data_IF_818962676596
#
_entry.id   IF_818962676596
#
_cell.length_a   1.000
_cell.length_b   1.000
_cell.length_c   1.000
_cell.angle_alpha   90.00
_cell.angle_beta   90.00
_cell.angle_gamma   90.00
#
_symmetry.space_group_name_H-M   'P 1'
#
loop_
_entity.id
_entity.type
_entity.pdbx_description
1 polymer ?
#
# COMPACT_ATOMS: atom_id res chain seq x y z
N UNK A 1 4.38 -14.31 -11.74
CA UNK A 1 3.67 -12.68 -12.71
C UNK A 1 4.22 -11.76 -11.12
N UNK A 2 5.05 -10.59 -11.40
CA UNK A 2 5.09 -9.87 -9.71
C UNK A 2 4.01 -8.73 -9.75
N UNK A 3 3.34 -8.09 -8.25
CA UNK A 3 2.69 -7.15 -8.60
C UNK A 3 3.48 -5.69 -8.99
N UNK A 4 4.83 -5.52 -9.68
CA UNK A 4 5.71 -4.80 -10.08
C UNK A 4 5.56 -5.07 -11.82
N UNK A 5 5.03 -6.24 -12.48
CA UNK A 5 4.73 -6.15 -13.24
C UNK A 5 3.62 -6.29 -14.26
N UNK A 6 2.15 -6.35 -12.87
CA UNK A 6 1.06 -6.23 -12.84
C UNK A 6 0.84 -4.48 -13.31
N UNK A 7 1.45 -3.78 -12.39
CA UNK A 7 1.40 -2.55 -12.51
C UNK A 7 1.75 -1.68 -13.85
N UNK A 8 2.89 -2.17 -13.64
CA UNK A 8 3.68 -1.40 -15.23
C UNK A 8 2.81 -1.83 -16.81
N UNK A 9 2.26 -2.94 -16.73
CA UNK A 9 1.61 -3.64 -18.11
C UNK A 9 0.09 -2.85 -17.81
N UNK A 10 -0.64 -2.19 -16.77
CA UNK A 10 -2.05 -1.61 -16.84
C UNK A 10 -2.01 -0.04 -17.36
N UNK A 11 -0.78 0.57 -18.12
CA UNK A 11 -0.86 1.88 -18.18
C UNK A 11 -1.31 2.67 -17.51
N UNK A 12 -1.59 2.58 -16.11
CA UNK A 12 -2.30 3.55 -15.21
C UNK A 12 -3.89 2.83 -15.30
N UNK A 13 -4.16 2.07 -16.03
CA UNK A 13 -5.70 1.63 -15.62
C UNK A 13 -6.18 0.61 -14.48
N UNK A 14 -6.10 1.27 -13.73
CA UNK A 14 -6.87 -0.07 -12.22
C UNK A 14 -8.08 -0.58 -12.36
N UNK A 15 -8.02 -2.26 -12.56
CA UNK A 15 -8.88 -2.63 -12.82
C UNK A 15 -9.42 -2.64 -11.35
N UNK A 16 -9.48 -1.56 -10.24
CA UNK A 16 -10.65 -1.64 -8.87
C UNK A 16 -12.24 -1.30 -9.30
N UNK A 17 -12.82 -2.03 -9.77
CA UNK A 17 -14.13 -1.63 -9.94
C UNK A 17 -14.89 -1.82 -8.35
N UNK A 18 -15.61 -0.66 -9.26
CA UNK A 18 -17.10 0.26 -7.60
C UNK A 18 -16.30 1.50 -7.36
N UNK A 19 -15.39 2.18 -7.63
CA UNK A 19 -14.64 3.15 -6.37
C UNK A 19 -14.66 4.36 -7.36
N UNK A 20 -14.30 4.69 -8.87
CA UNK A 20 -14.08 5.61 -9.34
C UNK A 20 -15.77 6.12 -9.86
N UNK A 21 -16.77 5.20 -9.82
CA UNK A 21 -18.13 5.86 -10.03
C UNK A 21 -18.99 6.53 -8.72
N UNK A 22 -18.74 5.48 -7.59
CA UNK A 22 -18.85 6.26 -6.28
C UNK A 22 -18.42 7.42 -5.71
N UNK A 23 -16.88 7.90 -6.50
CA UNK A 23 -16.42 8.94 -6.28
C UNK A 23 -16.41 9.99 -7.00
N UNK A 24 -16.46 9.31 -8.64
CA UNK A 24 -17.66 10.87 -9.45
C UNK A 24 -19.14 11.25 -8.51
N UNK A 25 -19.76 10.26 -8.10
CA UNK A 25 -20.98 10.86 -7.70
C UNK A 25 -20.79 11.90 -6.05
N UNK A 26 -19.94 11.45 -5.52
CA UNK A 26 -19.29 12.00 -3.75
C UNK A 26 -18.61 13.37 -4.42
N UNK A 27 -17.68 13.39 -5.39
CA UNK A 27 -17.25 14.68 -5.89
C UNK A 27 -18.18 15.57 -6.50
N UNK A 28 -19.32 15.34 -7.01
CA UNK A 28 -20.66 16.40 -7.45
C UNK A 28 -21.10 16.28 -6.47
N UNK A 29 -21.02 15.89 -5.30
CA UNK A 29 -21.99 16.60 -3.73
C UNK A 29 -21.37 17.40 -3.46
N UNK A 30 -19.83 17.03 -3.24
CA UNK A 30 -18.56 18.23 -2.44
C UNK A 30 -18.39 19.36 -3.50
N UNK A 31 -18.80 19.98 -4.40
CA UNK A 31 -19.53 21.06 -5.64
C UNK A 31 -20.07 22.14 -4.71
N UNK A 32 -21.05 21.45 -4.05
CA UNK A 32 -22.22 22.25 -3.31
C UNK A 32 -21.80 23.02 -1.87
N UNK A 33 -20.36 21.81 -1.31
CA UNK A 33 -20.32 22.40 0.08
C UNK A 33 -19.47 23.34 -0.11
N UNK A 34 -18.91 24.25 0.01
CA UNK A 34 -17.85 25.46 -0.83
C UNK A 34 -16.20 24.93 0.26
N UNK A 35 -15.54 24.53 -1.05
CA UNK A 35 -14.25 24.71 -0.28
C UNK A 35 -13.57 23.91 0.72
N UNK A 36 -12.46 22.97 0.52
CA UNK A 36 -11.49 22.74 1.21
C UNK A 36 -11.41 21.16 1.65
N UNK A 37 -11.89 20.00 0.87
CA UNK A 37 -11.63 18.56 1.35
C UNK A 37 -11.09 18.02 -0.17
N UNK A 38 -10.00 18.35 -0.55
CA UNK A 38 -9.14 17.80 -1.59
C UNK A 38 -8.63 16.25 -0.79
N UNK A 39 -9.25 15.36 -1.09
CA UNK A 39 -9.90 13.71 -0.39
C UNK A 39 -8.55 13.30 -2.09
N UNK A 40 -6.80 13.90 -1.85
CA UNK A 40 -6.00 13.51 -2.95
C UNK A 40 -5.79 12.40 -3.17
N UNK A 41 -6.62 11.29 -4.16
CA UNK A 41 -6.83 10.49 -4.79
C UNK A 41 -5.43 9.74 -5.16
N UNK A 42 -4.79 8.93 -3.87
CA UNK A 42 -3.79 8.08 -3.97
C UNK A 42 -3.84 7.16 -4.66
N UNK A 43 -5.03 6.69 -4.90
CA UNK A 43 -5.16 4.89 -5.82
C UNK A 43 -5.06 5.21 -7.19
N UNK A 44 -4.90 6.58 -8.34
CA UNK A 44 -4.64 6.76 -9.35
C UNK A 44 -3.44 6.79 -9.74
N UNK A 45 -2.22 7.29 -9.28
CA UNK A 45 -1.16 7.41 -9.44
C UNK A 45 -0.21 6.15 -9.16
N UNK A 46 0.01 5.27 -10.01
CA UNK A 46 0.74 4.05 -9.77
C UNK A 46 2.07 4.15 -8.90
N UNK A 47 2.94 5.85 -9.08
CA UNK A 47 4.33 6.29 -8.89
C UNK A 47 4.40 5.90 -6.97
N UNK A 48 3.54 6.03 -6.27
CA UNK A 48 4.02 5.65 -5.18
C UNK A 48 3.81 4.44 -4.71
N UNK A 49 2.96 3.53 -5.45
CA UNK A 49 3.76 1.99 -5.02
C UNK A 49 4.78 1.43 -5.07
N UNK A 50 4.92 2.22 -6.73
CA UNK A 50 6.41 1.76 -7.11
C UNK A 50 7.57 2.72 -5.97
N UNK A 51 7.72 3.69 -5.96
CA UNK A 51 8.22 4.11 -4.73
C UNK A 51 8.27 3.47 -3.15
N UNK A 52 7.21 3.09 -2.98
CA UNK A 52 7.14 2.14 -1.75
C UNK A 52 7.75 0.57 -1.97
N UNK A 53 7.62 0.05 -3.51
CA UNK A 53 8.27 -1.45 -3.38
C UNK A 53 9.46 -1.03 -3.72
N UNK A 54 10.13 0.36 -4.08
CA UNK A 54 11.78 0.49 -4.20
C UNK A 54 12.32 0.84 -2.82
N UNK A 55 11.72 1.45 -1.78
CA UNK A 55 11.65 1.79 -0.35
C UNK A 55 12.20 -0.21 0.21
N UNK A 56 10.93 -0.88 -0.07
CA UNK A 56 11.50 -2.08 0.25
C UNK A 56 12.50 -3.01 -0.27
N UNK A 57 12.81 -3.12 -1.93
CA UNK A 57 13.58 -3.52 -2.17
C UNK A 57 14.91 -3.22 -1.83
N UNK A 58 15.17 -1.61 -1.64
CA UNK A 58 16.90 -1.15 -0.99
C UNK A 58 17.04 -1.59 0.57
N UNK A 59 16.02 -1.82 1.26
CA UNK A 59 16.27 -2.00 2.50
C UNK A 59 17.51 -3.21 3.13
N UNK A 60 17.41 -3.95 2.21
CA UNK A 60 18.55 -5.63 2.35
C UNK A 60 19.18 -5.47 0.62
N UNK A 61 18.95 -4.84 -0.01
CA UNK A 61 19.27 -4.46 -1.43
C UNK A 61 19.19 -6.38 -2.33
N UNK A 62 18.13 -6.23 -1.95
CA UNK A 62 17.29 -7.72 -2.64
C UNK A 62 15.60 -7.43 -2.84
N UNK A 63 15.43 -8.25 -3.52
CA UNK A 63 13.50 -8.47 -4.08
C UNK A 63 12.95 -9.18 -3.16
N UNK A 64 12.37 -8.41 -2.66
CA UNK A 64 11.67 -8.11 -0.96
C UNK A 64 10.33 -8.54 -1.12
N UNK A 65 10.00 -10.36 -0.44
CA UNK A 65 8.88 -11.19 -0.70
C UNK A 65 7.93 -9.84 -0.01
N UNK A 66 6.77 -10.15 -0.17
CA UNK A 66 5.76 -9.31 0.50
C UNK A 66 4.36 -10.28 -0.03
N UNK A 67 2.96 -9.97 0.66
CA UNK A 67 1.60 -10.20 0.32
C UNK A 67 1.21 -8.75 0.27
N UNK A 68 0.19 -8.60 -0.23
CA UNK A 68 -0.67 -7.08 -0.49
C UNK A 68 -2.01 -7.44 -1.09
N UNK A 69 -2.86 -6.74 -0.37
CA UNK A 69 -4.21 -6.63 -0.81
C UNK A 69 -4.68 -5.26 -0.67
N UNK A 70 -6.06 -5.07 -1.15
CA UNK A 70 -6.94 -3.77 -0.68
C UNK A 70 -8.13 -4.09 -0.23
N UNK A 71 -8.26 -3.26 0.78
CA UNK A 71 -9.27 -2.92 1.87
C UNK A 71 -10.28 -2.12 1.52
N UNK A 72 -11.39 -2.53 0.89
CA UNK A 72 -12.66 -2.00 0.20
C UNK A 72 -13.79 -2.10 0.52
N UNK A 73 -14.99 -1.55 0.82
CA UNK A 73 -16.43 -1.38 1.52
C UNK A 73 -16.80 -2.88 0.86
N UNK A 74 -17.57 -3.45 1.70
CA UNK A 74 -18.21 -4.67 1.45
C UNK A 74 -19.31 -4.38 0.02
N UNK A 75 -18.84 -4.99 -0.47
CA UNK A 75 -20.14 -5.20 -1.94
C UNK A 75 -21.39 -5.31 -1.78
N UNK A 76 -21.67 -6.03 -0.90
CA UNK A 76 -23.23 -5.79 -0.79
C UNK A 76 -23.74 -4.66 0.01
N UNK A 77 -22.85 -3.63 0.54
CA UNK A 77 -23.48 -2.10 0.82
C UNK A 77 -24.45 -1.76 -0.83
N UNK A 78 -25.40 -1.90 -0.54
CA UNK A 78 -26.48 -0.61 -1.84
C UNK A 78 -26.37 0.80 -1.52
N UNK A 79 -26.27 1.24 -0.42
CA UNK A 79 -26.69 2.75 -0.15
C UNK A 79 -25.56 3.60 0.26
N UNK A 80 -25.18 4.96 -0.13
CA UNK A 80 -24.06 5.20 0.24
C UNK A 80 -24.11 5.68 1.81
N UNK A 81 -24.93 5.79 2.67
CA UNK A 81 -24.65 6.07 3.81
C UNK A 81 -24.48 4.84 4.75
N UNK A 82 -24.25 3.63 4.55
CA UNK A 82 -23.77 2.23 5.23
C UNK A 82 -22.08 2.50 4.67
N UNK A 83 -21.82 3.01 3.55
CA UNK A 83 -20.26 3.43 3.57
C UNK A 83 -19.32 4.70 4.05
N UNK A 84 -19.97 5.77 4.53
CA UNK A 84 -19.36 6.58 4.81
C UNK A 84 -18.43 6.22 5.82
N UNK A 85 -18.42 5.52 6.66
CA UNK A 85 -17.13 4.94 7.33
C UNK A 85 -16.14 4.43 7.08
N UNK A 86 -16.18 3.71 5.54
CA UNK A 86 -15.18 3.11 5.31
C UNK A 86 -14.45 4.18 4.05
N UNK A 87 -13.07 3.39 4.43
CA UNK A 87 -11.87 4.03 3.85
C UNK A 87 -11.56 3.49 2.64
N UNK A 88 -10.59 3.12 1.44
CA UNK A 88 -10.02 2.15 0.84
C UNK A 88 -8.37 2.61 0.70
N UNK A 89 -7.98 1.27 1.26
CA UNK A 89 -6.37 1.54 1.48
C UNK A 89 -5.94 -0.23 1.22
N UNK A 90 -4.80 0.65 0.58
CA UNK A 90 -3.84 -0.84 0.83
C UNK A 90 -2.77 -1.59 1.70
N UNK A 91 -2.79 -2.78 1.99
CA UNK A 91 -2.14 -3.14 2.95
C UNK A 91 -0.62 -4.01 2.44
N UNK A 92 0.31 -4.01 2.82
CA UNK A 92 1.61 -4.47 2.51
C UNK A 92 2.14 -5.01 3.84
N UNK A 93 2.60 -6.60 3.73
CA UNK A 93 3.26 -7.54 5.20
C UNK A 93 4.02 -8.31 4.03
N UNK A 94 5.55 -7.67 4.24
CA UNK A 94 6.85 -8.07 4.00
C UNK A 94 7.43 -8.93 5.17
N UNK A 95 7.67 -10.33 4.61
CA UNK A 95 8.06 -10.88 6.35
C UNK A 95 9.76 -10.75 6.44
N UNK A 96 10.36 -10.20 5.64
CA UNK A 96 12.17 -10.11 5.79
C UNK A 96 12.10 -8.69 7.28
N UNK A 97 12.61 -9.18 8.18
CA UNK A 97 12.97 -8.21 9.58
C UNK A 97 14.48 -7.62 9.70
N UNK A 98 15.31 -8.68 9.78
CA UNK A 98 16.96 -8.13 9.93
C UNK A 98 17.57 -8.32 8.89
N UNK A 99 17.76 -8.97 7.89
CA UNK A 99 18.54 -9.28 6.31
C UNK A 99 17.99 -9.52 5.48
N UNK A 100 18.10 -9.74 4.00
CA UNK A 100 17.29 -10.42 3.05
C UNK A 100 17.21 -12.09 3.43
N UNK A 101 18.06 -12.61 4.65
CA UNK A 101 17.58 -14.02 4.83
C UNK A 101 16.75 -14.42 5.96
N UNK A 102 16.43 -13.59 6.92
CA UNK A 102 15.95 -13.47 8.05
C UNK A 102 14.67 -12.97 8.47
N UNK A 103 13.74 -13.62 8.30
CA UNK A 103 12.67 -12.97 8.49
C UNK A 103 11.65 -13.36 9.52
N UNK A 104 10.33 -12.04 10.09
CA UNK A 104 9.82 -12.96 10.98
C UNK A 104 8.72 -14.10 10.83
N UNK A 105 8.91 -14.78 11.90
CA UNK A 105 7.83 -15.49 12.17
C UNK A 105 6.60 -15.43 12.66
N UNK A 106 5.34 -15.59 12.43
CA UNK A 106 3.96 -14.89 12.96
C UNK A 106 4.03 -16.36 13.50
N UNK A 107 4.40 -16.95 14.93
CA UNK A 107 3.97 -18.34 15.13
C UNK A 107 3.77 -18.52 16.91
N UNK A 108 3.51 -20.14 17.14
CA UNK A 108 3.73 -20.06 18.87
C UNK A 108 2.86 -19.08 19.57
N UNK A 109 3.23 -18.28 20.30
CA UNK A 109 2.54 -16.92 20.89
C UNK A 109 1.63 -16.41 20.01
N UNK A 110 1.99 -15.89 19.15
CA UNK A 110 1.42 -14.96 17.56
C UNK A 110 0.21 -15.54 17.14
N UNK A 111 0.31 -17.04 16.91
CA UNK A 111 -0.73 -17.76 16.71
C UNK A 111 -1.84 -18.11 17.61
N UNK A 112 -1.67 -18.28 19.07
CA UNK A 112 -2.82 -18.44 20.17
C UNK A 112 -2.94 -17.52 21.42
N UNK A 113 -2.03 -16.20 20.72
CA UNK A 113 -2.24 -15.38 22.01
C UNK A 113 -2.89 -13.82 21.52
N UNK A 114 -1.56 -13.14 20.60
CA UNK A 114 -1.61 -11.80 20.41
C UNK A 114 -0.17 -11.32 19.54
N UNK A 115 -0.38 -10.90 18.45
CA UNK A 115 0.88 -10.02 17.36
C UNK A 115 1.99 -9.46 18.39
N UNK A 116 2.93 -9.94 18.25
CA UNK A 116 3.87 -9.40 18.77
C UNK A 116 4.85 -9.14 17.39
N UNK A 117 5.48 -7.58 17.83
CA UNK A 117 6.85 -6.93 17.00
C UNK A 117 8.35 -7.02 18.13
N UNK A 118 9.28 -7.28 17.68
CA UNK A 118 10.60 -6.83 17.73
C UNK A 118 11.02 -5.27 17.27
N UNK A 119 10.11 -4.58 16.35
CA UNK A 119 10.68 -3.34 15.71
C UNK A 119 9.59 -2.34 15.65
N UNK A 120 9.80 -1.42 16.19
CA UNK A 120 8.80 -0.05 16.78
C UNK A 120 8.37 0.39 15.14
N UNK A 121 7.00 0.92 14.89
CA UNK A 121 6.72 1.26 13.84
C UNK A 121 7.28 2.45 13.22
N UNK A 122 7.99 3.33 14.51
CA UNK A 122 8.28 4.65 13.85
C UNK A 122 10.20 4.55 13.37
N UNK A 123 10.95 3.43 14.14
CA UNK A 123 11.85 2.99 13.95
C UNK A 123 12.03 2.69 12.55
N UNK A 124 10.52 1.64 11.78
CA UNK A 124 10.53 0.87 10.67
C UNK A 124 10.20 2.25 9.21
N UNK A 125 9.81 3.20 10.09
CA UNK A 125 9.20 3.87 9.09
C UNK A 125 10.33 5.17 9.03
N UNK A 126 11.37 5.21 9.81
CA UNK A 126 12.82 5.98 9.54
C UNK A 126 13.71 5.01 8.46
N UNK A 127 13.61 3.70 9.00
CA UNK A 127 14.56 3.11 7.89
C UNK A 127 13.91 3.16 6.47
N UNK A 128 12.67 2.92 6.67
CA UNK A 128 12.25 2.94 5.16
C UNK A 128 12.58 4.27 4.37
N UNK A 129 12.43 5.64 4.56
CA UNK A 129 12.28 6.65 4.90
C UNK A 129 14.12 6.73 3.94
N UNK A 130 15.03 6.44 4.76
CA UNK A 130 16.54 6.50 4.45
C UNK A 130 16.40 5.71 3.32
N UNK A 131 16.30 4.61 2.85
CA UNK A 131 15.73 3.39 1.75
C UNK A 131 15.55 4.29 0.58
N UNK A 132 14.93 4.84 0.71
CA UNK A 132 14.16 5.91 -0.34
C UNK A 132 15.08 6.22 -1.70
N UNK A 133 14.51 6.83 -2.69
CA UNK A 133 15.36 6.95 -3.83
C UNK A 133 15.98 6.25 -5.15
N UNK A 134 17.06 6.36 -5.65
CA UNK A 134 16.88 5.21 -6.82
C UNK A 134 17.19 4.06 -6.38
N UNK A 135 16.36 2.67 -7.16
CA UNK A 135 16.73 1.42 -6.85
C UNK A 135 18.06 0.92 -6.75
N UNK A 136 18.62 -0.30 -5.96
CA UNK A 136 19.71 -0.26 -5.76
C UNK A 136 20.61 -0.97 -6.82
N UNK A 137 19.86 -1.86 -7.70
CA UNK A 137 20.30 -2.30 -8.68
C UNK A 137 20.81 -1.02 -9.62
N UNK A 138 19.85 -0.19 -10.33
CA UNK A 138 19.99 0.96 -10.98
C UNK A 138 20.94 1.85 -10.57
N UNK A 139 21.40 2.12 -9.02
CA UNK A 139 22.48 2.78 -8.23
C UNK A 139 24.02 2.00 -8.56
N UNK A 140 23.89 0.97 -8.54
CA UNK A 140 25.12 0.38 -8.79
C UNK A 140 25.74 0.11 -10.15
N UNK A 141 24.59 0.73 -11.14
CA UNK A 141 25.28 0.43 -12.46
C UNK A 141 25.20 2.33 -12.97
N UNK A 142 25.64 3.13 -11.95
CA UNK A 142 26.54 4.24 -12.62
C UNK A 142 28.14 4.19 -11.72
#
# INVERSE_FOLDING_TARGET
>A
MSQRDYFSRSAGQVLLMDYLEQELQFMAQCKEFGAAQTHRIVALNEDWVCLVLVCYDNLFKTSCPYSFGWYQTPLQFSKPEEKRHWQLHGLFLPPLLRSATIKKFMVGYEMLAESQRDLTPEKAAEMLRNAAGVHYVKAGNL
#
